data_IF_376936630772
#
_entry.id   IF_376936630772
#
_cell.length_a   1.000
_cell.length_b   1.000
_cell.length_c   1.000
_cell.angle_alpha   90.00
_cell.angle_beta   90.00
_cell.angle_gamma   90.00
#
_symmetry.space_group_name_H-M   'P 1'
#
loop_
_entity.id
_entity.type
_entity.pdbx_description
1 polymer ?
#
# COMPACT_ATOMS: atom_id res chain seq x y z
N UNK A 1 23.85 2.42 0.92
CA UNK A 1 23.10 2.60 -0.42
C UNK A 1 21.97 3.58 0.16
N UNK A 2 21.54 4.53 -0.83
CA UNK A 2 20.17 5.75 -0.66
C UNK A 2 18.88 4.50 -0.92
N UNK A 3 18.07 4.90 -0.36
CA UNK A 3 16.91 4.70 -0.32
C UNK A 3 16.38 4.56 -1.32
N UNK A 4 15.49 3.59 -2.06
CA UNK A 4 14.41 3.10 -3.32
C UNK A 4 13.07 3.63 -2.65
N UNK A 5 12.41 4.15 -3.01
CA UNK A 5 10.95 4.29 -2.76
C UNK A 5 9.94 4.17 -4.03
N UNK A 6 8.71 3.42 -3.58
CA UNK A 6 7.66 2.83 -4.09
C UNK A 6 6.69 3.61 -3.68
N UNK A 7 5.35 3.57 -4.33
CA UNK A 7 4.01 4.35 -4.31
C UNK A 7 2.97 3.45 -4.99
N UNK A 8 2.56 2.37 -4.20
CA UNK A 8 1.67 1.80 -4.99
C UNK A 8 0.01 1.96 -4.68
N UNK A 9 -0.67 2.70 -5.93
CA UNK A 9 -2.07 2.80 -5.57
C UNK A 9 -3.05 1.61 -5.14
N UNK A 10 -4.19 2.20 -5.09
CA UNK A 10 -5.42 1.13 -5.07
C UNK A 10 -6.56 0.59 -5.86
N UNK A 11 -7.13 0.35 -5.67
CA UNK A 11 -8.30 -0.36 -6.95
C UNK A 11 -8.86 0.78 -7.64
N UNK A 12 -8.93 0.82 -8.59
CA UNK A 12 -9.35 1.75 -9.65
C UNK A 12 -9.06 3.04 -9.64
N UNK A 13 -7.47 3.00 -8.84
CA UNK A 13 -6.79 4.13 -9.13
C UNK A 13 -5.57 4.39 -9.72
N UNK A 14 -4.71 4.77 -10.15
CA UNK A 14 -3.18 5.58 -10.77
C UNK A 14 -2.49 6.04 -9.92
N UNK A 15 -1.13 5.71 -10.71
CA UNK A 15 -0.46 6.86 -9.93
C UNK A 15 -0.13 8.40 -9.58
N UNK A 16 -1.67 9.20 -10.42
CA UNK A 16 -1.69 10.65 -10.80
C UNK A 16 -2.77 10.77 -9.61
N UNK A 17 -3.06 9.98 -8.71
CA UNK A 17 -4.20 10.91 -8.28
C UNK A 17 -3.86 10.66 -6.57
N UNK A 18 -4.59 11.15 -5.65
CA UNK A 18 -4.82 11.17 -4.07
C UNK A 18 -3.29 11.87 -3.84
N UNK A 19 -3.14 11.42 -2.89
CA UNK A 19 -1.53 12.16 -2.07
C UNK A 19 -0.06 11.24 -2.91
N UNK A 20 -0.30 10.54 -4.12
CA UNK A 20 0.68 10.11 -4.67
C UNK A 20 1.81 10.92 -5.69
N UNK A 21 0.87 11.70 -5.90
CA UNK A 21 2.15 13.16 -7.00
C UNK A 21 2.72 13.88 -5.60
N UNK A 22 2.18 14.06 -4.67
CA UNK A 22 2.84 14.62 -3.31
C UNK A 22 3.86 14.26 -3.11
N UNK A 23 3.56 13.42 -2.72
CA UNK A 23 4.40 12.09 -1.92
C UNK A 23 5.92 12.08 -3.05
N UNK A 24 5.58 11.71 -4.13
CA UNK A 24 7.04 11.64 -5.32
C UNK A 24 7.28 12.78 -5.09
N UNK A 25 6.80 13.99 -5.38
CA UNK A 25 7.36 15.26 -5.65
C UNK A 25 8.28 15.64 -4.35
N UNK A 26 8.07 15.44 -3.29
CA UNK A 26 8.77 15.31 -1.89
C UNK A 26 10.08 14.57 -2.03
N UNK A 27 9.66 13.06 -2.55
CA UNK A 27 11.39 12.25 -2.26
C UNK A 27 11.75 12.69 -3.58
N UNK A 28 11.29 13.24 -4.56
CA UNK A 28 12.41 13.61 -5.77
C UNK A 28 13.27 15.09 -5.42
N UNK A 29 12.73 15.91 -4.40
CA UNK A 29 12.91 16.74 -3.81
C UNK A 29 14.58 16.80 -2.80
N UNK A 30 14.05 15.63 -2.47
CA UNK A 30 15.01 15.20 -1.79
C UNK A 30 16.42 14.25 -2.05
N UNK A 31 16.05 14.78 -3.76
CA UNK A 31 17.33 13.59 -4.36
C UNK A 31 16.77 11.93 -4.08
N UNK A 32 15.32 11.64 -3.77
CA UNK A 32 15.43 10.45 -3.32
C UNK A 32 14.91 9.76 -5.09
N UNK A 33 14.91 8.70 -5.32
CA UNK A 33 14.46 7.98 -6.30
C UNK A 33 12.93 7.11 -6.14
N UNK A 34 12.37 7.46 -6.45
CA UNK A 34 10.78 6.89 -6.54
C UNK A 34 10.36 6.29 -7.71
N UNK A 35 9.73 5.34 -7.98
CA UNK A 35 9.08 4.52 -9.22
C UNK A 35 7.55 4.58 -7.92
N UNK A 36 6.38 4.85 -9.58
CA UNK A 36 5.03 4.69 -8.92
C UNK A 36 4.40 4.17 -10.36
N UNK A 37 4.71 3.00 -10.32
CA UNK A 37 3.84 2.23 -10.85
C UNK A 37 2.71 1.92 -11.33
N UNK A 38 2.36 1.94 -13.00
CA UNK A 38 0.87 1.94 -13.40
C UNK A 38 0.10 0.39 -13.11
N UNK A 39 -0.45 0.35 -11.80
CA UNK A 39 -0.64 -1.42 -11.87
C UNK A 39 -2.61 -1.19 -13.42
N UNK A 40 -2.37 -2.36 -13.46
CA UNK A 40 -3.96 -2.40 -14.19
C UNK A 40 -4.95 -2.56 -13.41
N UNK A 41 -5.76 -1.50 -13.44
CA UNK A 41 -7.64 -1.56 -12.72
C UNK A 41 -8.06 -2.05 -13.74
N UNK A 42 -9.70 -2.81 -13.03
CA UNK A 42 -10.92 -2.93 -13.54
C UNK A 42 -11.06 -4.23 -13.51
N UNK A 43 -12.53 -5.05 -13.70
CA UNK A 43 -12.37 -6.31 -14.10
C UNK A 43 -12.13 -6.97 -15.36
N UNK A 44 -11.30 -8.46 -14.32
CA UNK A 44 -10.21 -8.82 -16.12
C UNK A 44 -8.84 -8.50 -15.48
N UNK A 45 -8.56 -7.50 -15.44
CA UNK A 45 -7.03 -6.66 -15.21
C UNK A 45 -6.63 -6.84 -13.99
N UNK A 46 -7.45 -5.92 -13.00
CA UNK A 46 -7.07 -5.71 -11.22
C UNK A 46 -7.12 -7.37 -10.81
N UNK A 47 -6.52 -7.42 -10.84
CA UNK A 47 -6.14 -8.89 -9.89
C UNK A 47 -4.21 -8.97 -9.59
N UNK A 48 -3.89 -10.12 -8.49
CA UNK A 48 -2.57 -10.52 -7.81
C UNK A 48 -1.77 -10.87 -8.94
N UNK A 49 -1.67 -11.80 -10.00
CA UNK A 49 -1.18 -11.94 -11.15
C UNK A 49 -0.58 -11.26 -12.17
N UNK A 50 -1.32 -10.39 -12.05
CA UNK A 50 -1.05 -9.47 -13.37
C UNK A 50 -0.06 -8.27 -12.54
N UNK A 51 -0.47 -7.56 -11.19
CA UNK A 51 0.24 -6.94 -10.44
C UNK A 51 1.35 -7.22 -10.19
N UNK A 52 1.30 -8.87 -9.54
CA UNK A 52 3.00 -9.70 -9.13
C UNK A 52 3.28 -9.64 -10.37
N UNK A 53 3.10 -9.48 -11.42
CA UNK A 53 3.77 -9.74 -13.04
C UNK A 53 4.30 -8.26 -13.37
N UNK A 54 3.81 -7.47 -13.37
CA UNK A 54 4.40 -5.96 -13.37
C UNK A 54 5.37 -5.56 -11.77
N UNK A 55 4.94 -6.22 -10.73
CA UNK A 55 5.82 -5.11 -9.52
C UNK A 55 7.33 -6.43 -9.76
N UNK A 56 7.25 -7.72 -10.34
CA UNK A 56 8.41 -8.97 -10.45
C UNK A 56 9.23 -7.96 -11.39
N UNK A 57 9.17 -7.34 -12.61
CA UNK A 57 9.88 -6.50 -13.62
C UNK A 57 11.12 -5.65 -12.48
N UNK A 58 10.65 -4.87 -11.28
CA UNK A 58 11.38 -3.70 -10.70
C UNK A 58 12.22 -5.05 -9.37
N UNK A 59 11.54 -5.95 -9.31
CA UNK A 59 12.70 -6.95 -8.25
C UNK A 59 13.61 -7.61 -9.01
N UNK A 60 13.37 -7.90 -10.48
CA UNK A 60 14.51 -8.81 -11.24
C UNK A 60 15.33 -8.02 -11.94
N UNK A 61 15.13 -6.96 -12.07
CA UNK A 61 16.07 -5.57 -11.90
C UNK A 61 16.59 -5.40 -10.69
N UNK A 62 16.61 -5.81 -9.63
CA UNK A 62 17.12 -5.74 -8.06
C UNK A 62 16.84 -4.09 -7.42
N UNK A 63 15.58 -3.66 -8.07
CA UNK A 63 15.43 -2.21 -7.84
C UNK A 63 14.55 -2.34 -6.52
N UNK A 64 13.74 -3.84 -6.10
CA UNK A 64 13.59 -3.92 -4.77
C UNK A 64 14.39 -4.77 -3.86
N UNK A 65 14.84 -4.20 -2.80
CA UNK A 65 15.57 -4.68 -1.82
C UNK A 65 15.76 -4.26 -0.69
N UNK A 66 16.75 -4.45 0.64
CA UNK A 66 16.80 -4.10 1.77
C UNK A 66 16.79 -2.84 2.21
N UNK A 67 17.05 -1.78 1.64
CA UNK A 67 16.53 -0.38 1.41
C UNK A 67 15.29 0.28 0.83
N UNK A 68 14.64 -0.71 0.12
CA UNK A 68 13.34 -0.08 -0.06
C UNK A 68 12.52 0.20 0.99
N UNK A 69 11.73 1.66 0.75
CA UNK A 69 10.40 1.96 1.31
C UNK A 69 9.51 2.04 0.70
N UNK A 70 7.93 1.13 0.67
CA UNK A 70 6.79 0.76 0.06
C UNK A 70 5.79 1.99 0.64
N UNK A 71 5.39 2.89 0.20
CA UNK A 71 3.73 3.21 0.74
C UNK A 71 2.77 2.40 -0.49
N UNK A 72 1.68 2.05 0.34
CA UNK A 72 0.87 1.45 -0.12
C UNK A 72 -0.58 1.81 0.02
N UNK A 73 -1.55 2.12 -0.57
CA UNK A 73 -3.24 2.31 -0.38
C UNK A 73 -4.17 1.60 -0.61
N UNK A 74 -4.73 1.81 0.33
CA UNK A 74 -6.16 1.11 0.14
C UNK A 74 -6.02 -1.01 -0.20
N UNK A 75 -6.37 -1.26 -1.13
CA UNK A 75 -5.45 -2.61 -1.70
C UNK A 75 -4.89 -3.23 -1.29
N UNK A 76 -4.03 -2.17 -2.12
CA UNK A 76 -2.22 -2.29 -2.00
C UNK A 76 -1.75 -2.52 -1.02
N UNK A 77 -1.78 -2.16 -0.06
CA UNK A 77 -1.32 -2.76 1.15
C UNK A 77 -1.38 -4.75 1.86
N UNK A 78 -2.40 -5.37 1.29
CA UNK A 78 -2.28 -6.86 1.13
C UNK A 78 -1.90 -7.19 0.04
N UNK A 79 -1.84 -6.65 -0.98
CA UNK A 79 -0.91 -7.31 -2.59
C UNK A 79 0.68 -7.27 -1.78
N UNK A 80 0.89 -5.92 -1.51
CA UNK A 80 2.36 -5.74 -1.21
C UNK A 80 3.16 -7.15 -0.48
N UNK A 81 2.25 -7.12 1.07
CA UNK A 81 2.39 -7.87 2.03
C UNK A 81 2.37 -9.63 1.34
N UNK A 82 1.34 -10.01 0.46
CA UNK A 82 1.57 -11.06 -0.27
C UNK A 82 2.86 -11.01 -1.07
N UNK A 83 3.42 -10.06 -2.26
CA UNK A 83 4.08 -10.25 -2.77
C UNK A 83 5.73 -10.38 -1.88
N UNK A 84 5.91 -9.52 -0.81
CA UNK A 84 6.78 -9.81 -0.30
C UNK A 84 7.23 -11.27 0.71
N UNK A 85 5.94 -11.60 1.03
CA UNK A 85 6.24 -12.84 1.15
C UNK A 85 6.54 -14.21 0.29
N UNK A 86 5.99 -14.10 -0.58
CA UNK A 86 5.75 -15.04 -1.53
C UNK A 86 7.29 -15.19 -2.83
N UNK A 87 7.93 -13.42 -2.76
CA UNK A 87 9.19 -13.61 -2.91
C UNK A 87 10.07 -13.43 -2.17
N UNK A 88 9.94 -13.67 -1.30
CA UNK A 88 10.74 -13.79 0.26
C UNK A 88 11.64 -12.29 0.38
N UNK A 89 11.86 -11.34 -0.36
CA UNK A 89 12.08 -10.27 -0.77
C UNK A 89 12.21 -9.38 1.05
N UNK A 90 13.37 -9.13 1.45
CA UNK A 90 13.54 -8.10 2.36
C UNK A 90 13.24 -6.47 2.53
N UNK A 91 12.71 -5.71 2.90
CA UNK A 91 12.78 -4.57 2.36
C UNK A 91 12.61 -3.50 3.92
N UNK A 92 12.98 -2.28 3.69
CA UNK A 92 13.65 -1.63 4.48
C UNK A 92 11.98 -1.13 5.66
N UNK A 93 11.02 -1.06 4.75
CA UNK A 93 10.04 -0.37 5.45
C UNK A 93 8.64 -0.45 4.72
N UNK A 94 7.53 -0.58 5.15
CA UNK A 94 6.76 -0.01 4.50
C UNK A 94 5.71 0.84 5.15
N UNK A 95 4.81 1.53 4.58
CA UNK A 95 4.16 2.46 4.87
C UNK A 95 2.53 2.07 4.29
N UNK A 96 1.56 1.78 5.14
CA UNK A 96 0.67 0.84 4.60
C UNK A 96 -0.56 1.98 4.97
N UNK A 97 -1.78 2.72 4.05
CA UNK A 97 -2.83 3.67 4.16
C UNK A 97 -3.90 2.53 3.73
N UNK A 98 -4.89 2.58 5.19
CA UNK A 98 -6.02 2.06 5.08
C UNK A 98 -5.92 0.57 4.65
N UNK A 99 -5.18 0.09 4.66
CA UNK A 99 -4.82 -1.59 4.83
C UNK A 99 -5.94 -2.29 5.13
N UNK A 100 -6.15 -3.81 4.72
CA UNK A 100 -7.54 -4.53 4.57
C UNK A 100 -7.04 -5.82 4.30
N UNK A 101 -7.73 -7.04 4.37
CA UNK A 101 -7.40 -8.12 4.30
C UNK A 101 -8.92 -8.61 4.18
N UNK A 102 -10.00 -8.38 4.01
CA UNK A 102 -11.55 -9.16 3.70
C UNK A 102 -12.65 -8.59 2.91
N UNK A 103 -13.06 -9.49 2.61
CA UNK A 103 -14.53 -8.56 1.82
C UNK A 103 -14.73 -7.56 2.42
N UNK A 104 -15.05 -6.81 1.48
CA UNK A 104 -15.91 -5.02 2.25
C UNK A 104 -17.04 -5.14 2.38
N UNK A 105 -17.76 -6.05 1.10
CA UNK A 105 -19.10 -6.23 1.05
C UNK A 105 -20.10 -4.71 0.29
N UNK A 106 -19.07 -4.08 -0.14
CA UNK A 106 -19.67 -2.60 -0.83
C UNK A 106 -20.08 -2.59 -1.89
N UNK A 107 -19.71 -3.52 -2.97
CA UNK A 107 -20.88 -3.61 -4.07
C UNK A 107 -19.66 -5.14 -4.67
N UNK A 108 -20.38 -5.96 -5.82
CA UNK A 108 -19.81 -7.10 -5.87
C UNK A 108 -18.65 -6.50 -6.49
N UNK A 109 -18.48 -5.47 -7.56
CA UNK A 109 -17.48 -5.40 -8.82
C UNK A 109 -16.34 -4.98 -8.38
N UNK A 110 -16.51 -4.00 -6.67
CA UNK A 110 -15.48 -4.15 -5.69
C UNK A 110 -14.58 -5.22 -4.99
N UNK A 111 -15.96 -6.05 -4.90
CA UNK A 111 -15.44 -7.10 -3.48
C UNK A 111 -14.50 -8.13 -5.01
N UNK A 112 -15.22 -8.47 -6.07
CA UNK A 112 -14.34 -9.51 -7.28
C UNK A 112 -12.79 -8.94 -7.56
N UNK A 113 -12.89 -7.62 -7.96
CA UNK A 113 -11.70 -7.05 -8.28
C UNK A 113 -10.85 -7.36 -7.50
N UNK A 114 -11.15 -7.37 -6.12
CA UNK A 114 -9.72 -7.42 -4.77
C UNK A 114 -9.79 -8.76 -4.88
N UNK A 115 -10.29 -10.19 -4.81
CA UNK A 115 -10.17 -10.90 -4.16
C UNK A 115 -9.57 -11.63 -4.37
N UNK A 116 -8.25 -11.60 -5.59
CA UNK A 116 -7.13 -12.80 -5.67
C UNK A 116 -6.03 -11.64 -4.69
N UNK A 117 -6.17 -10.63 -4.15
CA UNK A 117 -5.28 -10.04 -3.53
C UNK A 117 -5.37 -10.14 -2.26
N UNK A 118 -6.45 -11.06 -1.21
CA UNK A 118 -6.58 -11.77 -0.03
C UNK A 118 -5.22 -12.80 0.19
N UNK A 119 -4.97 -12.42 1.64
CA UNK A 119 -3.33 -13.75 1.48
C UNK A 119 -3.38 -13.50 3.38
N UNK A 120 -3.71 -15.28 3.41
CA UNK A 120 -3.84 -16.09 4.43
C UNK A 120 -2.99 -16.44 5.66
N UNK A 121 -1.59 -15.96 4.90
CA UNK A 121 -0.21 -15.26 5.92
C UNK A 121 0.28 -14.14 6.23
N UNK A 122 -1.36 -13.18 6.18
CA UNK A 122 -0.51 -12.09 6.89
C UNK A 122 0.86 -11.81 7.47
N UNK A 123 0.60 -12.49 9.15
CA UNK A 123 1.70 -12.26 10.20
C UNK A 123 2.88 -12.46 9.56
N UNK A 124 3.31 -13.34 8.38
CA UNK A 124 4.82 -13.71 7.62
C UNK A 124 5.19 -12.58 7.45
N UNK A 125 5.01 -11.24 6.95
CA UNK A 125 5.31 -10.14 6.34
C UNK A 125 6.26 -9.25 7.50
N UNK A 126 6.14 -9.73 8.89
CA UNK A 126 7.03 -9.40 9.76
C UNK A 126 8.45 -10.00 9.81
N UNK A 127 8.73 -11.12 9.20
CA UNK A 127 10.44 -11.46 8.46
C UNK A 127 10.39 -10.89 7.03
N UNK A 128 9.78 -9.78 6.34
CA UNK A 128 10.32 -9.27 5.16
C UNK A 128 10.44 -7.75 5.21
N UNK A 129 10.03 -7.33 6.21
CA UNK A 129 9.97 -5.65 6.53
C UNK A 129 10.43 -5.24 7.88
N UNK A 130 11.31 -4.28 7.62
CA UNK A 130 12.01 -3.78 9.48
C UNK A 130 10.79 -2.92 10.19
N UNK A 131 10.60 -2.11 9.48
CA UNK A 131 9.10 -1.58 9.64
C UNK A 131 7.95 -1.75 8.68
N UNK A 132 6.98 -1.51 9.80
CA UNK A 132 5.44 -1.68 8.97
C UNK A 132 4.79 -0.71 9.71
N UNK A 133 4.22 0.71 9.04
CA UNK A 133 3.84 1.56 9.54
C UNK A 133 2.27 1.50 8.97
N UNK A 134 1.14 1.13 9.81
CA UNK A 134 -0.46 1.36 9.32
C UNK A 134 -1.39 2.83 9.80
N UNK A 135 -1.58 3.71 8.91
CA UNK A 135 -2.22 4.53 8.68
C UNK A 135 -3.43 4.45 8.61
N UNK A 136 -4.63 4.42 9.21
CA UNK A 136 -5.91 4.41 8.99
C UNK A 136 -7.17 5.17 9.65
N UNK A 137 -8.32 5.15 9.56
CA UNK A 137 -9.48 6.10 10.14
C UNK A 137 -10.45 5.50 10.59
N UNK A 138 -11.12 6.40 11.64
CA UNK A 138 -12.20 5.77 12.24
C UNK A 138 -13.53 5.80 11.28
N UNK A 139 -13.73 6.72 10.44
CA UNK A 139 -14.62 6.93 9.97
C UNK A 139 -14.63 6.83 8.15
N UNK A 140 -13.70 6.01 7.77
CA UNK A 140 -13.52 5.43 6.52
C UNK A 140 -15.05 4.86 6.01
N UNK A 141 -15.21 5.38 4.73
CA UNK A 141 -16.60 4.93 4.21
C UNK A 141 -16.57 3.70 3.85
N UNK A 142 -15.25 3.28 3.16
CA UNK A 142 -15.49 2.05 2.68
C UNK A 142 -14.73 0.87 3.51
N UNK A 143 -13.85 0.67 4.04
CA UNK A 143 -13.23 -0.15 4.93
C UNK A 143 -13.63 0.18 6.58
N UNK A 144 -14.86 -0.87 7.16
CA UNK A 144 -14.73 -0.78 8.59
C UNK A 144 -13.78 -0.33 9.11
N UNK A 145 -13.07 0.41 10.27
CA UNK A 145 -12.37 0.50 11.57
C UNK A 145 -12.09 -0.55 12.18
N UNK A 146 -13.06 -1.57 12.16
CA UNK A 146 -12.90 -2.77 12.86
C UNK A 146 -11.46 -4.03 11.65
N UNK A 147 -11.92 -4.01 10.63
CA UNK A 147 -10.72 -4.44 9.30
C UNK A 147 -9.74 -4.22 9.67
N UNK A 148 -9.64 -2.14 9.03
CA UNK A 148 -8.50 -2.20 9.01
C UNK A 148 -7.52 -2.21 10.52
N UNK A 149 -8.22 -1.66 11.75
CA UNK A 149 -7.74 -2.11 13.08
C UNK A 149 -6.95 -3.91 13.07
N UNK A 150 -7.48 -4.39 12.72
CA UNK A 150 -6.96 -5.96 12.90
C UNK A 150 -6.23 -6.42 11.91
N UNK A 151 -6.26 -5.76 10.69
CA UNK A 151 -4.73 -5.83 10.00
C UNK A 151 -4.21 -5.03 10.62
N UNK A 152 -3.82 -4.08 10.91
CA UNK A 152 -2.34 -3.21 11.78
C UNK A 152 -2.42 -3.65 12.65
N UNK A 153 -3.15 -4.56 13.74
CA UNK A 153 -2.95 -5.34 14.88
C UNK A 153 -2.20 -6.69 14.56
N UNK A 154 -2.57 -7.29 13.03
CA UNK A 154 -1.62 -8.04 12.71
C UNK A 154 -0.38 -8.13 12.83
N UNK A 155 -0.28 -7.00 12.16
CA UNK A 155 1.71 -7.01 11.25
C UNK A 155 2.47 -5.22 11.67
N UNK A 156 1.33 -4.68 12.20
CA UNK A 156 1.99 -3.28 12.36
C UNK A 156 2.93 -3.01 13.63
N UNK A 157 4.44 -2.53 13.15
CA UNK A 157 5.40 -2.34 14.28
C UNK A 157 5.12 -0.54 15.22
N UNK A 158 4.31 0.32 14.02
CA UNK A 158 3.78 1.24 14.43
C UNK A 158 2.87 1.78 13.98
N UNK A 159 0.77 2.52 14.21
CA UNK A 159 0.01 2.40 14.01
C UNK A 159 -0.31 3.77 14.53
N UNK A 160 -1.46 4.16 13.48
CA UNK A 160 -1.27 5.92 13.42
C UNK A 160 -2.91 5.69 13.16
N UNK A 161 -3.67 6.36 14.15
CA UNK A 161 -5.10 6.14 13.92
C UNK A 161 -5.90 7.41 13.44
N UNK A 162 -6.23 8.15 12.70
CA UNK A 162 -7.01 9.47 12.13
C UNK A 162 -8.34 9.57 12.51
N UNK A 163 -8.94 10.71 13.57
CA UNK A 163 -10.31 10.33 13.75
C UNK A 163 -11.35 10.67 12.89
N UNK A 164 -11.01 11.40 12.18
CA UNK A 164 -12.22 12.31 10.82
C UNK A 164 -10.93 11.91 9.40
N UNK A 165 -10.50 11.05 9.01
CA UNK A 165 -9.40 10.86 7.67
C UNK A 165 -10.61 10.72 7.09
N UNK A 166 -11.55 9.83 6.78
CA UNK A 166 -12.09 9.25 5.63
C UNK A 166 -11.24 8.00 5.04
N UNK A 167 -10.91 7.83 3.82
CA UNK A 167 -10.45 6.54 3.19
C UNK A 167 -8.98 7.40 3.04
N UNK A 168 -8.62 8.52 3.77
CA UNK A 168 -7.18 8.81 3.71
C UNK A 168 -6.75 9.47 1.93
N UNK A 169 -7.78 9.39 1.53
CA UNK A 169 -7.79 9.96 -0.52
C UNK A 169 -7.91 11.22 -0.58
N UNK A 170 -7.98 11.62 -1.83
CA UNK A 170 -8.45 13.12 -2.34
C UNK A 170 -9.93 13.49 -2.22
N UNK A 171 -10.94 12.74 -1.61
CA UNK A 171 -12.12 12.31 -1.42
C UNK A 171 -12.37 13.38 -0.06
N UNK A 172 -11.70 13.05 0.74
CA UNK A 172 -11.37 12.94 2.19
C UNK A 172 -10.61 14.35 2.42
N UNK A 173 -9.78 15.12 1.25
CA UNK A 173 -8.95 16.27 1.40
C UNK A 173 -7.76 15.98 1.52
N UNK A 174 -7.14 14.43 1.50
CA UNK A 174 -5.72 13.77 1.20
C UNK A 174 -5.33 13.96 0.00
N UNK A 175 -4.90 15.36 -1.02
CA UNK A 175 -4.27 15.54 -1.90
C UNK A 175 -2.57 16.05 -1.62
N UNK A 176 -2.64 16.16 -0.33
CA UNK A 176 -1.17 16.76 0.52
C UNK A 176 -1.13 15.96 1.56
N UNK A 177 -0.35 14.93 2.22
CA UNK A 177 -0.39 13.96 3.20
C UNK A 177 0.81 14.01 4.11
N UNK A 178 0.77 15.33 4.89
CA UNK A 178 2.07 15.59 5.34
C UNK A 178 3.18 14.76 6.60
N UNK A 179 1.63 14.27 7.01
CA UNK A 179 2.25 12.98 8.16
C UNK A 179 3.06 11.88 7.86
N UNK A 180 3.12 11.03 5.98
CA UNK A 180 3.82 10.62 5.16
C UNK A 180 4.88 11.23 5.56
N UNK A 181 5.39 12.23 5.43
CA UNK A 181 6.93 13.18 5.39
C UNK A 181 7.60 12.35 6.47
N UNK A 182 7.16 11.33 7.50
CA UNK A 182 8.49 11.54 8.35
C UNK A 182 9.11 10.03 7.67
N UNK A 183 8.54 9.77 7.06
CA UNK A 183 9.20 8.17 6.69
C UNK A 183 9.89 8.05 5.01
N UNK A 184 10.01 9.09 4.73
CA UNK A 184 10.70 9.59 3.33
C UNK A 184 12.46 9.52 3.75
#
# INVERSE_FOLDING_TARGET
MKNSYFIIHGSFGSPFVNWVPYIRKEIEEKNGVVYTPDFPTGVGYQNYDNWNKLLSVYLDAGLINENTVIFAHSIAPIFICHFLVEHRVKIKRLVLVCGFNNYLGIDEEYDNVNETMYFDNLKDVRNYADEIICFYSKNDPYVKYEAEKEFADTIATEQIVIDDGGHLNSESGYTEFTELLKYI
#
